data_IF_888213646333
#
_entry.id   IF_888213646333
#
_cell.length_a   1.000
_cell.length_b   1.000
_cell.length_c   1.000
_cell.angle_alpha   90.00
_cell.angle_beta   90.00
_cell.angle_gamma   90.00
#
_symmetry.space_group_name_H-M   'P 1'
#
loop_
_entity.id
_entity.type
_entity.pdbx_description
1 polymer ?
#
# COMPACT_ATOMS: atom_id res chain seq x y z
N UNK A 1 -1.72 7.56 2.03
CA UNK A 1 -1.02 6.70 0.69
C UNK A 1 -0.05 5.46 0.61
N UNK A 2 -0.07 4.56 0.14
CA UNK A 2 1.10 3.70 0.33
C UNK A 2 1.98 4.10 -1.43
N UNK A 3 3.23 4.11 -0.94
CA UNK A 3 4.18 4.87 -1.75
C UNK A 3 5.64 4.05 -1.71
N UNK A 4 6.59 4.26 -3.05
CA UNK A 4 7.36 3.75 -3.07
C UNK A 4 7.73 2.17 -3.12
N UNK A 5 6.68 1.46 -3.30
CA UNK A 5 6.70 -0.09 -3.75
C UNK A 5 7.31 -0.12 -4.80
N UNK A 6 8.40 -1.32 -4.96
CA UNK A 6 9.12 -1.88 -5.93
C UNK A 6 8.48 -1.75 -7.20
N UNK A 7 8.43 -1.43 -8.66
CA UNK A 7 7.96 -1.28 -9.67
C UNK A 7 7.84 -3.00 -10.01
N UNK A 8 8.55 -3.45 -9.85
CA UNK A 8 8.26 -5.06 -9.99
C UNK A 8 7.10 -6.02 -9.49
N UNK A 9 6.28 -4.95 -8.40
CA UNK A 9 5.47 -5.87 -7.53
C UNK A 9 4.27 -5.94 -8.57
N UNK A 10 3.43 -6.62 -8.38
CA UNK A 10 1.81 -6.28 -9.09
C UNK A 10 1.18 -5.38 -8.13
N UNK A 11 1.09 -3.81 -8.38
CA UNK A 11 0.04 -3.22 -7.86
C UNK A 11 -1.55 -3.83 -7.60
N UNK A 12 -1.75 -4.10 -8.93
CA UNK A 12 -3.16 -4.62 -9.05
C UNK A 12 -3.63 -5.81 -8.21
N UNK A 13 -2.30 -6.84 -8.07
CA UNK A 13 -3.10 -7.92 -6.98
C UNK A 13 -2.89 -7.36 -5.77
N UNK A 14 -1.97 -6.57 -5.07
CA UNK A 14 -2.00 -5.92 -3.87
C UNK A 14 -3.04 -5.09 -3.68
N UNK A 15 -3.63 -4.54 -4.69
CA UNK A 15 -5.12 -3.51 -4.31
C UNK A 15 -5.85 -5.01 -4.26
N UNK A 16 -6.10 -5.92 -4.88
CA UNK A 16 -7.08 -6.57 -4.81
C UNK A 16 -7.42 -7.25 -3.49
N UNK A 17 -6.16 -7.69 -2.80
CA UNK A 17 -6.07 -8.22 -1.79
C UNK A 17 -6.43 -7.17 -0.40
N UNK A 18 -5.72 -5.90 -0.90
CA UNK A 18 -6.04 -4.83 0.22
C UNK A 18 -7.41 -4.80 0.71
N UNK A 19 -7.99 -4.67 -0.94
CA UNK A 19 -9.68 -4.48 -1.27
C UNK A 19 -10.52 -5.44 -0.38
N UNK A 20 -10.03 -6.64 -0.30
CA UNK A 20 -10.53 -8.20 0.32
C UNK A 20 -10.28 -7.99 1.65
N UNK A 21 -9.09 -7.35 1.94
CA UNK A 21 -8.78 -7.40 3.58
C UNK A 21 -9.17 -6.31 4.48
N UNK A 22 -9.12 -5.41 3.85
CA UNK A 22 -9.82 -4.02 4.83
C UNK A 22 -11.30 -3.65 4.81
N UNK A 23 -12.18 -4.30 3.33
CA UNK A 23 -13.36 -3.87 3.02
C UNK A 23 -13.57 -2.49 2.43
N UNK A 24 -12.48 -1.79 2.22
CA UNK A 24 -12.37 -0.81 1.93
C UNK A 24 -11.80 -0.53 0.38
N UNK A 25 -12.35 0.82 -0.19
CA UNK A 25 -12.28 1.27 -2.03
C UNK A 25 -11.28 1.76 -1.72
N UNK A 26 -10.43 1.47 -2.67
CA UNK A 26 -8.84 2.00 -2.93
C UNK A 26 -8.59 1.99 -4.71
N UNK A 27 -8.03 3.17 -5.14
CA UNK A 27 -7.43 3.09 -6.45
C UNK A 27 -5.34 3.23 -6.65
N UNK A 28 -5.30 2.52 -7.71
CA UNK A 28 -3.71 2.97 -7.92
C UNK A 28 -3.72 4.57 -8.81
N UNK A 29 -3.04 5.11 -8.68
CA UNK A 29 -3.29 6.65 -9.17
C UNK A 29 -1.45 6.62 -9.15
N UNK A 30 -1.51 7.12 -10.69
CA UNK A 30 0.24 7.42 -11.33
C UNK A 30 0.69 9.05 -10.82
N UNK A 31 1.46 8.94 -10.20
CA UNK A 31 2.07 10.36 -9.65
C UNK A 31 3.48 10.63 -10.80
N UNK A 32 3.37 11.63 -11.12
CA UNK A 32 4.70 12.35 -11.80
C UNK A 32 5.97 11.89 -11.02
N UNK A 33 5.77 12.54 -9.65
CA UNK A 33 7.19 12.46 -8.94
C UNK A 33 7.38 11.39 -8.03
N UNK A 34 6.77 10.17 -7.70
CA UNK A 34 6.43 9.46 -7.07
C UNK A 34 6.15 8.14 -7.72
N UNK A 35 6.04 7.91 -8.86
CA UNK A 35 5.55 6.94 -9.18
C UNK A 35 3.98 6.41 -9.20
N UNK A 36 3.81 4.97 -9.27
CA UNK A 36 2.39 4.52 -8.88
C UNK A 36 2.18 4.54 -7.27
N UNK A 37 1.19 5.07 -6.90
CA UNK A 37 0.96 4.89 -5.63
C UNK A 37 -0.51 4.30 -5.19
N UNK A 38 -0.65 3.98 -4.12
CA UNK A 38 -1.82 3.21 -3.43
C UNK A 38 -2.41 4.12 -2.91
N UNK A 39 -3.98 4.85 -2.96
CA UNK A 39 -4.74 5.68 -2.29
C UNK A 39 -5.92 4.38 -2.00
N UNK A 40 -5.83 4.20 -0.30
CA UNK A 40 -7.30 3.89 -0.12
C UNK A 40 -8.26 4.57 0.98
N UNK A 41 -9.09 4.03 1.06
CA UNK A 41 -9.95 5.04 2.02
C UNK A 41 -9.99 5.10 3.41
N UNK A 42 -9.91 5.57 3.91
CA UNK A 42 -9.93 5.81 5.60
C UNK A 42 -8.73 5.57 6.21
N UNK A 43 -8.68 5.94 7.51
CA UNK A 43 -7.54 5.37 8.27
C UNK A 43 -7.19 4.11 8.30
N UNK A 44 -6.06 3.41 7.19
CA UNK A 44 -5.94 1.81 7.06
C UNK A 44 -3.93 2.23 7.49
N UNK A 45 -3.68 2.85 8.08
CA UNK A 45 -1.53 2.82 8.53
C UNK A 45 -1.29 1.74 9.08
N UNK A 46 -1.65 1.63 10.09
CA UNK A 46 -1.26 0.18 10.71
C UNK A 46 -1.78 -0.80 10.09
N UNK A 47 -2.91 -1.03 9.58
CA UNK A 47 -3.31 -2.46 8.54
C UNK A 47 -2.50 -2.66 7.41
N UNK A 48 -2.08 -1.57 6.70
CA UNK A 48 -1.57 -1.50 5.72
C UNK A 48 0.28 -2.04 6.21
N UNK A 49 0.64 -1.48 7.14
CA UNK A 49 2.17 -1.68 7.32
C UNK A 49 2.03 -2.58 7.72
N UNK A 50 1.26 -3.85 8.79
CA UNK A 50 1.45 -5.46 9.29
C UNK A 50 1.00 -5.75 7.77
N UNK A 51 0.15 -5.62 6.58
CA UNK A 51 -0.22 -6.38 5.73
C UNK A 51 1.47 -6.67 4.61
N UNK A 52 2.13 -5.61 4.56
CA UNK A 52 2.83 -5.07 3.96
C UNK A 52 4.02 -6.16 4.74
N UNK A 53 3.83 -6.23 5.97
CA UNK A 53 5.16 -7.39 6.35
C UNK A 53 4.72 -8.45 6.33
N UNK A 54 3.53 -9.02 6.49
CA UNK A 54 2.86 -10.10 6.21
C UNK A 54 2.53 -11.03 5.15
N UNK A 55 2.31 -10.41 3.98
CA UNK A 55 2.78 -10.87 2.91
C UNK A 55 4.50 -11.19 2.81
N UNK A 56 5.05 -10.53 3.25
CA UNK A 56 6.95 -10.43 3.27
C UNK A 56 7.04 -9.54 1.87
N UNK A 57 6.23 -8.65 1.30
CA UNK A 57 6.15 -7.93 0.18
C UNK A 57 7.82 -6.75 0.72
N UNK A 58 7.39 -6.25 2.17
CA UNK A 58 8.47 -5.39 2.24
C UNK A 58 8.61 -5.42 3.94
N UNK A 59 10.01 -5.38 4.14
CA UNK A 59 10.39 -5.76 5.92
C UNK A 59 9.84 -4.04 6.63
N UNK A 60 9.70 -4.66 7.83
CA UNK A 60 9.19 -3.39 8.84
C UNK A 60 10.17 -2.32 8.14
N UNK A 61 11.01 -2.66 8.73
CA UNK A 61 12.46 -1.85 8.73
C UNK A 61 12.42 -0.50 7.26
N UNK A 62 11.57 -0.89 6.66
CA UNK A 62 11.42 -0.30 5.02
C UNK A 62 10.32 0.63 4.99
N UNK A 63 9.55 0.38 6.25
CA UNK A 63 8.05 0.71 6.08
C UNK A 63 7.97 1.90 7.26
N UNK A 64 8.22 3.54 6.73
CA UNK A 64 8.05 4.49 7.44
C UNK A 64 6.10 5.00 7.43
N UNK A 65 5.99 4.62 8.54
CA UNK A 65 4.41 5.64 8.50
C UNK A 65 4.33 7.29 8.58
N UNK A 66 3.91 8.03 7.51
CA UNK A 66 3.93 8.85 7.56
C UNK A 66 2.47 9.19 7.99
N UNK A 67 2.16 10.40 9.08
CA UNK A 67 1.12 10.76 9.26
C UNK A 67 0.53 10.82 10.61
N UNK A 68 0.17 12.20 11.75
CA UNK A 68 -0.67 12.65 12.55
C UNK A 68 -2.14 11.85 12.72
#
# INVERSE_FOLDING_TARGET
TVQGLKKDFSYEKILKDLKKEFCCNGNVVQDKELGKVIQLQGDQRKKVANFLTQAGLVKKDRIKIHGF
#
